data_IF_576549112912
#
_entry.id   IF_576549112912
#
_cell.length_a   1.000
_cell.length_b   1.000
_cell.length_c   1.000
_cell.angle_alpha   90.00
_cell.angle_beta   90.00
_cell.angle_gamma   90.00
#
_symmetry.space_group_name_H-M   'P 1'
#
loop_
_entity.id
_entity.type
_entity.pdbx_description
1 polymer ?
#
# COMPACT_ATOMS: atom_id res chain seq x y z
N UNK A 1 -20.59 -40.92 22.17
CA UNK A 1 -20.06 -39.80 21.16
C UNK A 1 -21.26 -39.36 20.83
N UNK A 2 -21.54 -38.19 21.51
CA UNK A 2 -22.90 -37.09 21.56
C UNK A 2 -22.92 -35.95 20.14
N UNK A 3 -23.70 -36.10 19.45
CA UNK A 3 -23.73 -34.94 18.35
C UNK A 3 -23.98 -33.61 18.97
N UNK A 4 -23.37 -32.87 18.05
CA UNK A 4 -23.53 -31.37 18.25
C UNK A 4 -25.07 -30.54 18.46
N UNK A 5 -25.52 -30.17 19.27
CA UNK A 5 -26.53 -29.33 19.30
C UNK A 5 -26.13 -27.75 18.00
N UNK A 6 -27.27 -28.06 16.86
CA UNK A 6 -27.37 -26.74 16.67
C UNK A 6 -28.33 -25.42 16.83
N UNK A 7 -27.54 -24.38 17.14
CA UNK A 7 -27.94 -23.13 17.47
C UNK A 7 -28.89 -22.51 16.48
N UNK A 8 -30.27 -22.06 17.09
CA UNK A 8 -30.87 -20.66 16.25
C UNK A 8 -30.35 -19.43 15.78
N UNK A 9 -30.23 -18.98 14.14
CA UNK A 9 -29.82 -17.88 14.13
C UNK A 9 -30.92 -16.63 14.35
N UNK A 10 -30.48 -15.28 14.73
CA UNK A 10 -31.78 -14.56 14.94
C UNK A 10 -31.00 -13.30 13.78
N UNK A 11 -32.52 -13.39 13.34
CA UNK A 11 -32.57 -11.99 12.19
C UNK A 11 -32.72 -10.59 12.85
N UNK A 12 -31.74 -9.98 12.24
CA UNK A 12 -30.71 -8.68 12.92
C UNK A 12 -32.17 -7.92 11.80
N UNK A 13 -33.25 -7.25 12.16
CA UNK A 13 -33.30 -6.11 11.19
C UNK A 13 -32.12 -5.09 11.28
N UNK A 14 -31.99 -4.29 10.06
CA UNK A 14 -31.11 -3.61 9.39
C UNK A 14 -32.11 -2.03 9.69
N UNK A 15 -31.97 -1.33 10.83
CA UNK A 15 -31.99 0.18 10.54
C UNK A 15 -31.03 0.98 9.28
N UNK A 16 -31.99 2.17 9.17
CA UNK A 16 -31.58 3.03 8.09
C UNK A 16 -30.37 3.80 8.86
N UNK A 17 -28.98 4.14 7.82
CA UNK A 17 -27.55 4.16 8.43
C UNK A 17 -27.53 5.75 7.95
N UNK A 18 -28.50 6.48 7.99
CA UNK A 18 -28.59 7.78 6.89
C UNK A 18 -28.60 9.08 8.29
N UNK A 19 -29.14 8.77 9.79
CA UNK A 19 -29.24 9.86 10.58
C UNK A 19 -28.48 9.96 11.74
N UNK A 20 -27.27 9.10 11.67
CA UNK A 20 -26.16 9.07 12.43
C UNK A 20 -25.23 9.63 12.33
N UNK A 21 -25.57 10.14 11.02
CA UNK A 21 -23.90 11.22 10.55
C UNK A 21 -24.35 13.09 10.84
N UNK A 22 -25.28 13.33 11.22
CA UNK A 22 -25.46 14.66 11.52
C UNK A 22 -25.68 15.34 13.08
N UNK A 23 -25.15 14.35 13.64
CA UNK A 23 -25.51 14.36 14.96
C UNK A 23 -23.35 14.99 15.98
N UNK A 24 -22.69 14.02 15.23
CA UNK A 24 -21.61 14.49 15.55
C UNK A 24 -20.72 15.75 15.66
N UNK A 25 -21.21 17.14 14.47
CA UNK A 25 -20.63 18.12 14.20
C UNK A 25 -21.04 18.73 15.25
N UNK A 26 -22.09 19.38 16.26
CA UNK A 26 -22.76 20.53 16.82
C UNK A 26 -22.34 20.18 18.23
N UNK A 27 -21.20 18.63 18.45
CA UNK A 27 -20.56 19.21 20.10
C UNK A 27 -19.39 19.73 20.36
N UNK A 28 -19.08 20.87 19.24
CA UNK A 28 -17.77 22.11 19.67
C UNK A 28 -18.26 22.19 21.12
N UNK A 29 -17.03 21.60 21.95
CA UNK A 29 -17.31 22.37 23.14
C UNK A 29 -17.17 23.64 23.59
N UNK A 30 -17.79 23.89 23.61
CA UNK A 30 -17.50 25.62 24.58
C UNK A 30 -16.82 25.47 25.22
N UNK A 31 -15.26 25.76 24.87
CA UNK A 31 -14.36 25.98 25.04
C UNK A 31 -14.36 26.83 26.57
N UNK A 32 -14.36 26.14 27.59
CA UNK A 32 -14.47 26.64 29.07
C UNK A 32 -12.74 27.74 28.56
N UNK A 33 -13.15 29.53 29.35
CA UNK A 33 -12.77 30.65 28.86
C UNK A 33 -11.26 29.94 30.00
N UNK A 34 -10.03 30.39 29.07
CA UNK A 34 -8.91 29.89 29.27
C UNK A 34 -8.17 30.81 30.78
N UNK A 35 -8.96 30.22 31.49
CA UNK A 35 -7.93 30.94 33.04
C UNK A 35 -6.70 30.80 32.45
N UNK A 36 -5.86 31.98 32.82
CA UNK A 36 -4.40 31.66 32.72
C UNK A 36 -4.09 30.50 33.62
N UNK A 37 -3.65 29.52 33.54
CA UNK A 37 -3.36 28.18 34.19
C UNK A 37 -1.87 28.35 35.42
N UNK A 38 -1.18 29.27 34.62
CA UNK A 38 0.03 29.82 34.94
C UNK A 38 0.16 30.63 35.95
N UNK A 39 -0.65 31.47 36.14
CA UNK A 39 -0.54 32.75 36.93
C UNK A 39 0.02 32.72 38.55
N UNK A 40 1.00 31.71 38.57
CA UNK A 40 1.62 31.81 39.76
C UNK A 40 2.82 32.54 40.04
N UNK A 41 3.28 33.34 39.20
CA UNK A 41 4.78 33.91 39.06
C UNK A 41 5.30 34.77 40.32
N UNK A 42 3.92 35.42 41.10
CA UNK A 42 3.93 36.18 41.83
C UNK A 42 4.00 36.09 43.42
N UNK A 43 3.55 34.49 43.56
CA UNK A 43 3.66 34.36 44.76
C UNK A 43 4.84 34.36 45.67
N UNK A 44 4.32 34.70 47.09
CA UNK A 44 5.85 35.41 48.02
C UNK A 44 6.66 33.59 48.26
N UNK A 45 7.71 33.94 47.83
CA UNK A 45 8.28 32.38 47.89
C UNK A 45 8.49 32.00 49.50
N UNK A 46 8.56 31.11 50.61
CA UNK A 46 8.50 31.15 51.75
C UNK A 46 9.97 31.12 52.31
N UNK A 47 10.44 31.78 53.36
CA UNK A 47 11.92 32.03 53.76
C UNK A 47 12.36 30.57 53.96
N UNK A 48 13.66 30.49 53.80
CA UNK A 48 14.24 28.93 53.98
C UNK A 48 13.75 27.47 53.20
N UNK A 49 12.81 27.63 51.94
CA UNK A 49 12.37 26.86 51.31
C UNK A 49 13.17 26.29 50.15
N UNK A 50 13.58 25.27 49.67
CA UNK A 50 14.26 24.76 48.11
C UNK A 50 13.38 25.44 47.27
N UNK A 51 13.76 26.47 46.64
CA UNK A 51 12.85 26.84 45.72
C UNK A 51 13.49 25.84 44.02
N UNK A 52 12.26 25.28 43.11
CA UNK A 52 12.35 24.61 42.10
C UNK A 52 11.81 25.46 41.13
N UNK A 53 12.17 25.66 40.13
CA UNK A 53 12.03 26.85 38.47
C UNK A 53 11.87 26.56 37.66
N UNK A 54 10.05 26.34 37.15
CA UNK A 54 9.58 25.85 36.43
C UNK A 54 10.18 26.82 34.99
N UNK A 55 10.77 26.77 34.02
CA UNK A 55 10.22 27.55 32.52
C UNK A 55 9.24 26.83 31.72
N UNK A 56 8.36 27.30 31.75
CA UNK A 56 7.17 26.72 30.55
C UNK A 56 6.86 28.10 29.49
N UNK A 57 6.91 27.27 28.55
CA UNK A 57 6.34 28.22 27.24
C UNK A 57 5.22 28.37 27.29
N UNK A 58 4.53 30.00 27.35
CA UNK A 58 2.99 30.69 27.86
C UNK A 58 3.06 31.50 26.16
N UNK A 59 1.41 31.71 26.23
CA UNK A 59 0.98 32.55 25.02
C UNK A 59 1.13 31.88 23.69
N UNK A 60 1.24 30.12 23.67
CA UNK A 60 1.40 29.52 22.58
C UNK A 60 0.80 29.86 21.05
N UNK A 61 -0.48 30.60 21.30
CA UNK A 61 -1.68 30.65 20.59
C UNK A 61 -1.35 32.08 19.99
N UNK A 62 -0.62 32.75 20.75
CA UNK A 62 -0.64 34.46 19.82
C UNK A 62 0.99 34.87 19.73
N UNK A 63 1.69 34.06 20.44
CA UNK A 63 2.76 34.07 19.78
C UNK A 63 3.70 33.06 19.03
N UNK A 64 3.14 32.04 19.08
CA UNK A 64 3.97 31.07 17.33
C UNK A 64 2.88 30.25 17.12
N UNK A 65 2.01 30.56 16.83
CA UNK A 65 0.57 29.90 15.77
C UNK A 65 0.95 28.92 15.65
N UNK A 66 2.24 29.36 14.36
CA UNK A 66 2.41 28.82 13.08
C UNK A 66 3.22 27.09 13.92
N UNK A 67 3.61 26.86 15.42
CA UNK A 67 4.05 26.32 16.10
C UNK A 67 2.74 24.99 16.36
N UNK A 68 2.57 24.00 15.37
CA UNK A 68 1.69 23.24 15.48
C UNK A 68 1.66 21.99 16.75
N UNK A 69 2.97 21.86 16.95
CA UNK A 69 3.52 20.85 17.99
C UNK A 69 3.30 21.72 19.42
N UNK A 70 2.42 22.66 19.77
CA UNK A 70 3.21 23.50 20.74
C UNK A 70 1.37 23.70 21.87
N UNK A 71 1.16 23.01 22.97
CA UNK A 71 0.09 22.76 23.37
C UNK A 71 -0.07 23.11 25.09
N UNK A 72 -0.17 24.57 25.16
CA UNK A 72 -0.16 25.29 26.67
C UNK A 72 -1.14 24.39 27.67
N UNK A 73 -2.11 23.60 27.35
CA UNK A 73 -2.60 23.25 28.37
C UNK A 73 -1.81 21.76 28.73
N UNK A 74 -1.11 21.38 28.25
CA UNK A 74 -0.03 20.12 28.28
C UNK A 74 1.07 20.25 28.84
N UNK A 75 1.47 21.95 28.39
CA UNK A 75 2.43 22.62 29.62
C UNK A 75 1.96 22.70 31.15
N UNK A 76 0.80 23.34 30.37
CA UNK A 76 0.47 23.87 32.48
C UNK A 76 -0.25 22.42 33.01
N UNK A 77 -0.73 21.29 32.69
CA UNK A 77 -0.86 19.93 33.48
C UNK A 77 0.00 19.34 33.77
N UNK A 78 1.45 19.65 32.95
CA UNK A 78 2.58 18.71 32.83
C UNK A 78 3.26 19.18 34.54
N UNK A 79 3.09 20.77 34.12
CA UNK A 79 3.87 21.50 35.56
C UNK A 79 3.07 21.39 36.77
N UNK A 80 1.84 21.19 36.60
CA UNK A 80 0.85 20.20 38.08
C UNK A 80 0.96 19.16 38.67
N UNK A 81 1.25 18.44 37.80
CA UNK A 81 2.18 16.97 38.30
C UNK A 81 3.35 17.04 38.69
N UNK A 82 4.00 17.84 37.75
CA UNK A 82 5.54 17.78 38.46
C UNK A 82 5.32 18.65 40.14
N UNK A 83 4.69 19.85 40.55
CA UNK A 83 4.28 20.68 41.31
C UNK A 83 4.37 19.67 42.69
N UNK A 84 2.95 18.93 42.50
CA UNK A 84 2.60 18.07 43.42
C UNK A 84 3.77 16.79 43.91
N UNK A 85 4.29 16.64 42.87
CA UNK A 85 5.28 15.33 42.82
C UNK A 85 6.21 15.35 43.78
N UNK A 86 7.07 16.65 43.11
CA UNK A 86 8.01 17.51 43.85
C UNK A 86 7.91 17.72 45.34
N UNK A 87 6.52 18.28 45.52
CA UNK A 87 6.18 19.06 47.05
C UNK A 87 6.10 17.78 47.52
N UNK A 88 5.60 17.00 47.32
CA UNK A 88 5.33 15.34 47.90
C UNK A 88 6.66 14.71 48.19
N UNK A 89 7.65 14.54 47.50
CA UNK A 89 9.14 13.70 47.39
C UNK A 89 9.96 14.22 48.35
N UNK A 90 9.69 15.93 48.33
CA UNK A 90 11.05 16.70 48.96
C UNK A 90 10.70 17.46 49.66
N UNK A 91 10.53 17.24 51.00
CA UNK A 91 10.14 17.84 52.06
C UNK A 91 10.65 19.71 51.92
N UNK A 92 10.46 20.48 52.01
CA UNK A 92 10.38 21.86 52.18
C UNK A 92 11.02 22.34 51.52
N UNK A 93 10.54 22.18 49.69
CA UNK A 93 10.86 22.11 48.64
C UNK A 93 8.98 23.13 47.89
N UNK A 94 9.71 24.08 47.27
CA UNK A 94 8.27 25.15 46.39
C UNK A 94 8.79 25.03 45.15
N UNK A 95 7.40 24.69 44.12
CA UNK A 95 7.95 24.99 42.72
C UNK A 95 7.24 26.02 42.33
N UNK A 96 8.00 26.50 41.35
CA UNK A 96 7.58 28.17 41.16
C UNK A 96 7.91 28.08 39.61
N UNK A 97 6.81 28.31 38.34
CA UNK A 97 6.99 28.21 37.09
C UNK A 97 7.30 30.28 36.87
N UNK A 98 7.96 30.20 35.39
CA UNK A 98 8.41 31.63 35.32
C UNK A 98 8.43 32.35 36.15
N UNK A 99 8.92 32.57 37.08
CA UNK A 99 9.11 33.24 38.32
C UNK A 99 10.71 34.17 37.69
N UNK A 100 10.62 35.60 37.73
CA UNK A 100 11.57 36.58 37.19
C UNK A 100 12.05 35.83 35.49
N UNK A 101 10.86 35.28 34.75
CA UNK A 101 11.37 35.06 33.80
C UNK A 101 10.04 36.03 32.74
N UNK A 102 10.67 36.79 32.25
CA UNK A 102 9.77 37.77 31.09
C UNK A 102 8.85 37.37 30.10
N UNK A 103 9.69 36.83 29.68
CA UNK A 103 9.94 35.96 27.84
C UNK A 103 10.16 34.58 28.22
N UNK A 104 9.23 33.75 28.37
CA UNK A 104 9.74 32.13 28.33
C UNK A 104 10.25 31.77 26.97
N UNK A 105 10.94 30.78 26.87
CA UNK A 105 11.70 30.20 25.52
C UNK A 105 10.27 29.77 24.63
N UNK A 106 10.15 29.45 23.54
CA UNK A 106 9.21 29.22 22.93
C UNK A 106 9.93 27.61 22.60
N UNK A 107 8.65 26.77 23.35
CA UNK A 107 8.54 25.11 23.72
C UNK A 107 9.49 24.91 24.57
N UNK A 108 9.63 25.86 24.99
CA UNK A 108 10.67 25.40 26.85
C UNK A 108 9.51 24.98 28.19
N UNK A 109 10.71 23.10 28.27
CA UNK A 109 10.20 22.96 29.73
C UNK A 109 10.95 22.69 30.70
N UNK A 110 11.83 23.64 31.15
CA UNK A 110 12.97 23.35 31.79
C UNK A 110 12.71 23.84 33.10
N UNK A 111 13.77 22.93 34.07
CA UNK A 111 13.81 22.34 35.45
C UNK A 111 14.80 22.96 35.98
N UNK A 112 15.30 23.77 37.17
CA UNK A 112 16.50 24.50 37.44
C UNK A 112 16.08 24.54 39.05
N UNK A 113 16.95 24.67 39.14
CA UNK A 113 17.68 24.94 40.41
C UNK A 113 18.99 25.85 40.58
N UNK A 114 19.28 26.74 41.65
CA UNK A 114 20.20 27.92 41.76
C UNK A 114 20.88 28.15 40.31
N UNK A 115 20.24 28.63 39.11
CA UNK A 115 20.66 28.81 37.42
C UNK A 115 21.36 27.70 37.51
N UNK A 116 21.20 26.41 37.60
CA UNK A 116 21.68 25.33 36.90
C UNK A 116 20.81 24.38 36.81
N UNK A 117 20.72 23.66 35.20
CA UNK A 117 19.65 22.70 34.76
C UNK A 117 19.48 21.51 35.29
N UNK A 118 18.77 21.18 35.59
CA UNK A 118 18.48 19.64 36.39
C UNK A 118 17.56 18.98 35.15
N UNK A 119 16.56 19.28 34.08
CA UNK A 119 16.14 18.75 32.53
C UNK A 119 15.79 19.90 31.70
N UNK A 120 16.18 20.07 30.58
CA UNK A 120 15.66 20.70 29.35
C UNK A 120 15.26 19.88 28.76
N UNK A 121 13.98 20.25 28.50
CA UNK A 121 13.20 19.76 26.84
C UNK A 121 13.71 20.21 25.70
N UNK A 122 14.62 21.57 25.85
CA UNK A 122 14.82 21.77 24.50
C UNK A 122 16.24 20.91 24.24
N UNK A 123 16.72 20.37 25.07
CA UNK A 123 18.18 19.68 24.77
C UNK A 123 17.38 18.24 24.49
N UNK A 124 16.60 17.30 25.55
CA UNK A 124 16.07 16.31 25.09
C UNK A 124 15.39 16.12 23.51
N UNK A 125 14.60 17.44 23.11
CA UNK A 125 13.58 16.95 22.38
C UNK A 125 12.08 16.77 23.06
N UNK A 126 12.10 15.95 23.90
CA UNK A 126 11.10 15.40 24.34
C UNK A 126 10.82 15.94 25.75
N UNK A 127 9.30 15.36 26.05
CA UNK A 127 8.49 15.95 27.41
C UNK A 127 9.16 14.53 28.78
N UNK A 128 9.77 15.34 29.79
CA UNK A 128 10.21 14.50 31.01
C UNK A 128 8.87 14.05 31.47
N UNK A 129 9.51 12.82 31.89
CA UNK A 129 8.45 11.78 32.72
C UNK A 129 7.96 12.04 34.28
N UNK A 130 7.09 12.20 34.26
CA UNK A 130 7.46 12.95 36.10
C UNK A 130 8.07 12.05 37.02
N UNK A 131 7.60 10.61 37.47
CA UNK A 131 8.35 10.17 37.99
C UNK A 131 9.96 10.21 38.34
N UNK A 132 10.64 9.69 36.85
CA UNK A 132 12.24 9.55 36.91
C UNK A 132 12.60 10.65 37.35
N UNK A 133 12.02 12.13 36.61
CA UNK A 133 12.55 12.86 36.72
C UNK A 133 12.15 13.95 37.92
N UNK A 134 11.37 13.17 39.00
CA UNK A 134 11.82 14.12 40.58
C UNK A 134 12.60 13.10 41.12
N UNK A 135 12.86 11.87 40.94
CA UNK A 135 13.85 10.98 41.48
C UNK A 135 15.08 12.16 41.03
N UNK A 136 15.39 12.27 39.69
CA UNK A 136 16.82 13.07 39.44
C UNK A 136 16.87 14.02 39.73
N UNK A 137 15.98 15.50 40.71
CA UNK A 137 15.59 16.16 41.15
C UNK A 137 16.36 15.64 42.67
N UNK A 138 15.80 14.78 42.98
CA UNK A 138 15.96 14.53 44.75
C UNK A 138 17.66 14.18 44.59
N UNK A 139 18.31 13.12 43.86
CA UNK A 139 19.60 12.96 43.39
C UNK A 139 20.58 14.02 43.10
N UNK A 140 20.27 15.63 42.31
CA UNK A 140 20.78 16.53 41.78
C UNK A 140 21.13 17.37 43.50
N UNK A 141 19.68 17.12 44.05
CA UNK A 141 19.88 18.02 45.58
C UNK A 141 20.74 17.48 46.37
N UNK A 142 20.62 16.29 46.50
CA UNK A 142 21.49 15.37 47.37
C UNK A 142 22.86 15.11 46.95
N UNK A 143 23.11 15.65 45.87
CA UNK A 143 24.65 15.55 45.20
C UNK A 143 25.31 17.10 45.46
N UNK A 144 24.49 18.25 45.37
CA UNK A 144 24.90 19.69 45.37
C UNK A 144 24.92 19.50 47.25
N UNK A 145 24.23 19.14 47.92
CA UNK A 145 24.32 19.36 49.45
C UNK A 145 25.98 18.74 50.16
N UNK A 146 26.29 17.63 49.05
CA UNK A 146 27.16 16.44 49.02
C UNK A 146 28.67 16.68 48.26
N UNK A 147 28.55 18.61 47.76
CA UNK A 147 29.52 18.81 47.12
C UNK A 147 30.10 18.50 46.23
N UNK A 148 29.43 17.36 45.49
CA UNK A 148 29.41 16.35 44.06
C UNK A 148 29.19 16.97 43.19
N UNK A 149 29.96 17.09 41.90
CA UNK A 149 30.12 17.68 40.46
C UNK A 149 28.78 17.36 40.17
N UNK A 150 27.80 18.39 40.00
CA UNK A 150 26.13 18.24 39.36
C UNK A 150 26.46 18.37 37.70
N UNK A 151 27.19 18.93 36.45
CA UNK A 151 27.19 19.44 35.74
C UNK A 151 26.63 17.89 34.68
N UNK A 152 27.01 16.90 34.96
CA UNK A 152 25.93 15.37 34.51
C UNK A 152 24.67 15.70 34.59
N UNK A 153 24.09 16.53 35.77
CA UNK A 153 22.51 16.16 35.37
C UNK A 153 22.04 16.85 34.23
N UNK A 154 22.63 17.91 33.77
CA UNK A 154 21.55 18.82 32.40
C UNK A 154 21.55 17.37 31.56
N UNK A 155 20.29 17.43 31.16
CA UNK A 155 20.32 16.73 29.83
C UNK A 155 21.14 17.48 29.32
N UNK A 156 22.19 16.81 28.73
CA UNK A 156 23.05 17.72 27.70
C UNK A 156 22.28 17.23 26.63
N UNK A 157 22.47 17.70 25.27
CA UNK A 157 21.99 17.36 24.29
C UNK A 157 22.78 16.23 23.64
N UNK A 158 22.33 15.05 23.57
CA UNK A 158 23.29 13.91 23.37
C UNK A 158 24.07 14.72 22.19
N UNK A 159 25.63 14.73 22.35
CA UNK A 159 26.33 14.94 21.11
C UNK A 159 26.44 13.73 20.63
N UNK A 160 25.20 13.86 19.86
CA UNK A 160 25.16 12.92 18.53
C UNK A 160 26.46 12.78 18.05
N UNK A 161 27.56 11.60 18.28
CA UNK A 161 28.47 11.80 18.04
C UNK A 161 28.33 12.07 16.89
N UNK A 162 28.86 13.42 16.87
CA UNK A 162 29.52 14.01 15.14
C UNK A 162 30.89 12.90 14.79
N UNK A 163 30.22 11.28 14.60
CA UNK A 163 31.28 11.25 13.33
C UNK A 163 32.28 12.72 12.67
N UNK A 164 33.07 12.70 13.06
CA UNK A 164 34.00 13.79 12.75
C UNK A 164 33.26 13.96 11.40
N UNK A 165 32.65 15.44 11.15
CA UNK A 165 31.72 15.68 9.59
C UNK A 165 33.15 15.89 9.15
N UNK A 166 33.85 14.97 8.40
CA UNK A 166 35.13 14.72 6.88
C UNK A 166 34.11 16.13 6.53
N UNK A 167 34.75 16.72 6.53
CA UNK A 167 34.84 18.29 5.47
C UNK A 167 34.85 17.67 4.21
N UNK A 168 33.38 17.18 3.68
CA UNK A 168 33.66 16.74 2.52
C UNK A 168 33.85 18.29 1.54
N UNK A 169 34.80 18.61 1.13
CA UNK A 169 35.06 19.70 0.25
C UNK A 169 33.71 19.48 -0.65
N UNK A 170 33.24 20.97 -0.56
CA UNK A 170 31.89 21.18 -1.61
C UNK A 170 32.56 21.15 -2.80
N UNK A 171 32.30 19.61 -3.72
CA UNK A 171 33.34 19.77 -5.15
C UNK A 171 32.87 21.35 -5.40
N UNK A 172 34.28 21.96 -6.43
CA UNK A 172 34.23 22.36 -7.05
C UNK A 172 33.31 22.94 -8.21
N UNK A 173 32.62 24.18 -8.80
CA UNK A 173 31.96 24.43 -9.74
C UNK A 173 32.19 23.43 -10.81
N UNK A 174 33.21 23.56 -11.46
CA UNK A 174 33.97 22.66 -12.71
C UNK A 174 33.70 20.65 -12.46
N UNK A 175 33.90 20.67 -10.56
CA UNK A 175 33.41 18.92 -10.42
C UNK A 175 31.98 18.67 -10.60
N UNK A 176 30.82 19.78 -10.25
CA UNK A 176 29.41 20.03 -10.54
C UNK A 176 28.72 19.73 -12.05
N UNK A 177 29.91 20.60 -12.90
CA UNK A 177 29.58 20.56 -14.02
C UNK A 177 29.99 19.62 -14.86
N UNK A 178 31.08 18.59 -14.22
CA UNK A 178 31.59 17.23 -15.47
C UNK A 178 30.55 16.11 -14.79
N UNK A 179 29.77 16.25 -13.21
CA UNK A 179 28.96 15.32 -13.02
C UNK A 179 27.89 15.13 -14.00
N UNK A 180 27.59 16.53 -13.89
CA UNK A 180 26.05 16.84 -15.13
C UNK A 180 26.44 16.33 -16.33
N UNK A 181 27.53 16.68 -17.00
CA UNK A 181 27.94 16.12 -18.18
C UNK A 181 27.74 14.48 -18.53
N UNK A 182 28.34 14.01 -17.44
CA UNK A 182 28.51 12.42 -17.11
C UNK A 182 26.95 11.93 -16.91
N UNK A 183 26.22 12.46 -16.32
CA UNK A 183 24.91 12.43 -16.10
C UNK A 183 23.93 12.69 -17.43
N UNK A 184 24.26 13.65 -18.33
CA UNK A 184 23.21 13.71 -19.38
C UNK A 184 23.91 12.58 -20.41
N UNK A 185 25.89 12.00 -20.43
CA UNK A 185 25.98 11.28 -21.39
C UNK A 185 25.29 10.12 -21.04
N UNK A 186 25.55 9.30 -19.59
CA UNK A 186 24.59 8.30 -19.09
C UNK A 186 23.28 7.93 -19.49
N UNK A 187 22.38 9.02 -19.24
CA UNK A 187 20.90 9.08 -20.11
C UNK A 187 20.86 8.70 -21.40
N UNK A 188 21.50 9.46 -22.26
CA UNK A 188 21.43 9.68 -23.30
C UNK A 188 21.60 7.77 -24.08
N UNK A 189 23.38 7.05 -23.33
CA UNK A 189 23.33 6.11 -23.57
C UNK A 189 22.53 4.79 -23.13
N UNK A 190 21.53 4.93 -22.10
CA UNK A 190 20.29 4.72 -21.78
C UNK A 190 19.16 4.58 -22.67
N UNK A 191 18.83 6.06 -23.17
CA UNK A 191 17.95 6.05 -24.48
C UNK A 191 18.42 5.37 -25.95
N UNK A 192 19.71 5.38 -26.15
CA UNK A 192 19.65 4.39 -27.37
C UNK A 192 20.02 3.19 -26.79
N UNK A 193 20.49 2.75 -25.75
CA UNK A 193 20.01 1.14 -25.71
C UNK A 193 18.35 0.36 -25.47
N UNK A 194 17.69 1.36 -24.53
CA UNK A 194 16.38 0.79 -25.16
C UNK A 194 15.74 1.02 -26.75
N UNK A 195 16.27 2.10 -27.73
CA UNK A 195 15.60 2.33 -29.36
C UNK A 195 16.25 1.35 -29.59
N UNK A 196 17.85 0.54 -29.40
CA UNK A 196 18.33 -0.25 -29.96
C UNK A 196 17.10 -2.15 -29.27
N UNK A 197 16.72 -1.91 -28.42
CA UNK A 197 16.47 -2.98 -28.56
C UNK A 197 15.01 -3.62 -28.29
N UNK A 198 14.57 -2.11 -28.39
CA UNK A 198 13.15 -2.04 -29.46
C UNK A 198 13.11 -2.56 -30.54
N UNK A 199 14.28 -1.61 -31.56
CA UNK A 199 14.58 -1.95 -32.77
C UNK A 199 14.48 -3.77 -32.96
N UNK A 200 15.59 -4.66 -32.40
CA UNK A 200 15.57 -5.72 -32.00
C UNK A 200 14.36 -6.54 -32.32
N UNK A 201 13.52 -6.66 -31.02
CA UNK A 201 11.98 -6.72 -30.90
C UNK A 201 11.59 -6.91 -32.14
N UNK A 202 10.78 -5.63 -32.63
CA UNK A 202 10.48 -5.47 -33.72
C UNK A 202 10.68 -6.18 -34.67
N UNK A 203 12.37 -6.61 -35.17
CA UNK A 203 12.97 -7.36 -36.36
C UNK A 203 12.56 -8.91 -36.09
N UNK A 204 12.59 -9.58 -34.84
CA UNK A 204 12.26 -10.89 -33.96
C UNK A 204 10.58 -10.73 -34.05
N UNK A 205 9.73 -10.00 -34.13
CA UNK A 205 8.12 -10.25 -34.30
C UNK A 205 8.04 -10.38 -35.53
N UNK A 206 9.11 -9.27 -36.85
CA UNK A 206 8.52 -9.65 -38.33
C UNK A 206 9.10 -11.18 -38.70
N UNK A 207 9.97 -11.35 -38.19
CA UNK A 207 10.78 -12.65 -38.55
C UNK A 207 9.76 -14.09 -38.14
N UNK A 208 9.49 -13.98 -36.89
CA UNK A 208 7.85 -14.76 -36.10
C UNK A 208 6.64 -14.50 -36.67
N UNK A 209 6.74 -13.59 -37.26
CA UNK A 209 5.27 -13.40 -38.36
C UNK A 209 5.25 -13.66 -40.01
N UNK A 210 6.93 -13.85 -40.29
CA UNK A 210 7.12 -14.61 -41.95
C UNK A 210 7.01 -15.78 -41.64
N UNK A 211 7.92 -16.25 -40.49
CA UNK A 211 7.35 -17.85 -40.18
C UNK A 211 6.43 -18.86 -40.12
N UNK A 212 5.33 -17.87 -39.16
CA UNK A 212 3.97 -18.24 -39.53
C UNK A 212 3.30 -18.30 -40.65
N UNK A 213 3.20 -17.39 -41.46
CA UNK A 213 3.13 -16.90 -42.43
C UNK A 213 3.06 -18.36 -43.75
N UNK A 214 4.64 -18.40 -43.41
CA UNK A 214 5.57 -19.34 -44.34
C UNK A 214 4.57 -20.84 -43.98
N UNK A 215 4.62 -21.49 -42.74
CA UNK A 215 3.98 -22.48 -42.01
C UNK A 215 2.30 -22.32 -42.45
N UNK A 216 1.74 -21.20 -42.33
CA UNK A 216 0.37 -21.37 -42.95
C UNK A 216 -0.09 -21.47 -44.50
N UNK A 217 1.22 -21.21 -45.08
CA UNK A 217 0.93 -21.62 -46.84
C UNK A 217 1.00 -22.53 -47.01
N UNK A 218 2.57 -23.30 -46.33
CA UNK A 218 2.30 -24.80 -46.19
C UNK A 218 1.36 -25.89 -45.64
N UNK A 219 1.12 -25.63 -45.01
CA UNK A 219 -0.45 -26.53 -44.01
C UNK A 219 -1.14 -26.40 -45.06
N UNK A 220 -1.87 -25.07 -46.29
CA UNK A 220 -2.87 -24.29 -46.85
C UNK A 220 -2.25 -25.20 -48.24
N UNK A 221 -0.94 -25.87 -48.42
CA UNK A 221 -0.75 -26.53 -49.87
C UNK A 221 -1.18 -27.94 -49.44
N UNK A 222 -0.90 -28.66 -48.15
CA UNK A 222 -0.61 -29.79 -47.73
C UNK A 222 -2.55 -30.32 -47.97
N UNK A 223 -2.98 -29.25 -47.68
CA UNK A 223 -3.91 -29.79 -47.49
C UNK A 223 -4.90 -29.80 -48.89
N UNK A 224 -4.95 -29.05 -49.75
CA UNK A 224 -5.08 -28.73 -50.70
C UNK A 224 -4.69 -29.97 -51.74
N UNK A 225 -3.72 -30.63 -51.49
CA UNK A 225 -3.02 -31.80 -52.20
C UNK A 225 -4.22 -33.19 -51.56
N UNK A 226 -4.48 -33.33 -50.07
CA UNK A 226 -4.97 -34.11 -49.42
C UNK A 226 -6.56 -34.03 -50.18
N UNK A 227 -6.81 -32.88 -49.96
CA UNK A 227 -8.41 -32.89 -51.19
C UNK A 227 -8.49 -33.19 -52.60
N UNK A 228 -7.36 -33.13 -53.23
CA UNK A 228 -7.61 -33.36 -54.46
C UNK A 228 -7.10 -34.89 -54.49
N UNK A 229 -6.19 -35.42 -53.70
CA UNK A 229 -6.01 -37.13 -53.74
C UNK A 229 -7.54 -37.64 -53.73
N UNK A 230 -8.18 -37.33 -52.13
CA UNK A 230 -9.70 -37.72 -51.74
C UNK A 230 -10.44 -37.72 -53.22
N UNK A 231 -10.30 -36.17 -53.51
CA UNK A 231 -11.54 -36.17 -54.88
C UNK A 231 -10.94 -37.37 -56.39
N UNK A 232 -10.03 -37.61 -56.75
CA UNK A 232 -9.36 -38.25 -57.44
C UNK A 232 -9.98 -39.48 -56.58
N UNK A 233 -9.40 -40.28 -55.85
CA UNK A 233 -9.86 -41.62 -54.75
C UNK A 233 -11.36 -41.82 -55.03
N UNK A 234 -12.36 -40.76 -54.64
CA UNK A 234 -13.93 -40.88 -55.09
C UNK A 234 -14.09 -40.93 -56.24
N UNK A 235 -13.96 -40.70 -57.69
CA UNK A 235 -14.13 -40.41 -58.66
C UNK A 235 -13.72 -41.73 -59.28
N UNK A 236 -12.40 -42.23 -58.64
CA UNK A 236 -12.00 -44.26 -59.29
C UNK A 236 -13.34 -45.21 -58.86
N UNK A 237 -13.31 -44.67 -57.68
CA UNK A 237 -14.81 -45.62 -56.60
C UNK A 237 -15.67 -45.45 -57.35
N UNK A 238 -16.28 -43.99 -57.83
CA UNK A 238 -17.87 -44.03 -58.80
C UNK A 238 -16.97 -44.87 -60.18
N UNK A 239 -16.33 -44.76 -60.90
CA UNK A 239 -15.61 -45.50 -62.26
C UNK A 239 -16.10 -46.68 -61.54
N UNK A 240 -15.39 -47.61 -60.50
CA UNK A 240 -15.50 -48.93 -60.49
C UNK A 240 -16.87 -49.27 -60.01
N UNK A 241 -18.22 -48.82 -59.26
CA UNK A 241 -18.97 -48.90 -58.77
C UNK A 241 -20.04 -48.80 -60.51
N UNK A 242 -19.50 -47.77 -61.15
CA UNK A 242 -20.29 -47.93 -62.92
C UNK A 242 -19.75 -49.20 -63.69
N UNK A 243 -18.78 -49.56 -63.13
CA UNK A 243 -18.62 -50.23 -64.36
C UNK A 243 -19.12 -51.77 -63.68
N UNK A 244 -19.20 -52.19 -62.17
CA UNK A 244 -19.79 -53.02 -61.52
C UNK A 244 -21.27 -53.27 -61.99
N UNK A 245 -22.15 -51.96 -61.69
CA UNK A 245 -23.36 -52.09 -62.55
C UNK A 245 -23.59 -52.10 -63.58
N UNK A 246 -22.58 -52.05 -65.04
CA UNK A 246 -23.07 -52.15 -66.58
C UNK A 246 -22.76 -53.81 -66.54
N UNK A 247 -21.76 -53.91 -66.08
CA UNK A 247 -21.55 -55.84 -65.78
C UNK A 247 -22.81 -56.62 -65.69
N UNK A 248 -23.17 -55.99 -63.97
CA UNK A 248 -24.15 -56.45 -63.80
C UNK A 248 -25.68 -56.48 -64.77
N UNK A 249 -25.82 -55.47 -65.44
CA UNK A 249 -26.96 -55.09 -66.03
C UNK A 249 -26.54 -56.01 -67.54
N UNK A 250 -25.21 -56.19 -68.12
CA UNK A 250 -25.20 -57.67 -68.96
C UNK A 250 -25.16 -58.75 -68.30
N UNK A 251 -24.69 -59.05 -67.49
CA UNK A 251 -25.57 -60.12 -67.19
C UNK A 251 -26.70 -60.33 -67.21
N UNK A 252 -27.78 -59.66 -66.81
CA UNK A 252 -29.00 -59.68 -66.64
C UNK A 252 -29.32 -59.63 -67.93
N UNK A 253 -29.14 -58.79 -69.23
CA UNK A 253 -29.28 -58.89 -70.28
C UNK A 253 -29.04 -60.53 -71.21
N UNK A 254 -27.48 -61.18 -70.71
CA UNK A 254 -27.26 -62.13 -70.95
C UNK A 254 -28.32 -63.15 -70.52
N UNK A 255 -28.47 -63.50 -68.96
CA UNK A 255 -30.00 -64.26 -68.24
C UNK A 255 -31.28 -63.77 -69.08
N UNK A 256 -31.47 -62.50 -69.55
CA UNK A 256 -33.01 -62.42 -70.27
C UNK A 256 -32.77 -62.97 -71.73
N UNK A 257 -31.84 -62.91 -72.18
CA UNK A 257 -31.61 -63.45 -73.72
C UNK A 257 -31.33 -65.17 -73.50
N UNK A 258 -30.77 -65.69 -72.31
CA UNK A 258 -30.84 -67.40 -72.06
C UNK A 258 -32.21 -67.61 -71.66
N UNK A 259 -33.11 -66.77 -71.09
CA UNK A 259 -33.96 -67.32 -70.64
C UNK A 259 -35.32 -67.58 -71.99
N UNK A 260 -35.22 -66.63 -72.57
CA UNK A 260 -36.08 -66.14 -74.28
C UNK A 260 -35.80 -67.85 -75.15
N UNK A 261 -34.17 -67.79 -74.91
CA UNK A 261 -34.32 -69.31 -75.54
C UNK A 261 -34.93 -70.59 -75.28
N UNK A 262 -35.82 -70.50 -74.08
CA UNK A 262 -36.42 -71.54 -72.96
C UNK A 262 -38.03 -71.38 -72.82
N UNK A 263 -38.62 -70.11 -73.54
CA UNK A 263 -40.31 -70.26 -73.72
C UNK A 263 -40.90 -69.70 -74.76
N UNK A 264 -40.77 -70.35 -75.85
CA UNK A 264 -41.67 -70.38 -76.80
C UNK A 264 -42.51 -71.92 -76.41
N UNK A 265 -43.61 -71.25 -75.72
CA UNK A 265 -44.75 -72.09 -75.39
C UNK A 265 -45.39 -71.53 -74.28
N UNK A 266 -46.10 -70.77 -74.21
CA UNK A 266 -47.59 -71.19 -73.67
C UNK A 266 -48.38 -69.40 -73.54
N UNK A 267 -49.28 -69.66 -74.25
CA UNK A 267 -50.42 -68.60 -74.32
C UNK A 267 -50.91 -68.19 -73.12
N UNK A 268 -52.01 -66.96 -73.52
CA UNK A 268 -52.55 -66.48 -72.11
C UNK A 268 -54.02 -66.88 -71.29
N UNK A 269 -54.25 -66.34 -70.19
CA UNK A 269 -56.09 -66.59 -69.66
C UNK A 269 -55.44 -65.29 -68.46
N UNK A 270 -56.63 -63.93 -69.14
CA UNK A 270 -57.19 -63.03 -68.87
C UNK A 270 -58.13 -63.73 -67.03
N UNK A 271 -57.73 -62.28 -66.52
CA UNK A 271 -59.03 -62.14 -65.76
C UNK A 271 -58.52 -60.73 -64.48
N UNK A 272 -58.77 -59.47 -64.59
CA UNK A 272 -60.38 -58.97 -64.74
C UNK A 272 -60.40 -58.56 -63.49
N UNK A 273 -60.91 -57.32 -62.48
CA UNK A 273 -60.96 -56.37 -61.58
C UNK A 273 -60.10 -56.38 -60.44
N UNK A 274 -60.84 -55.01 -60.17
CA UNK A 274 -61.14 -53.81 -60.21
C UNK A 274 -60.77 -52.68 -58.95
N UNK A 275 -61.09 -51.50 -59.29
CA UNK A 275 -61.38 -50.65 -58.32
C UNK A 275 -61.01 -50.60 -57.06
N UNK A 276 -60.30 -49.06 -56.81
CA UNK A 276 -60.69 -48.28 -57.11
C UNK A 276 -59.91 -47.11 -54.95
N UNK A 277 -60.41 -46.11 -55.31
CA UNK A 277 -59.64 -44.80 -54.67
C UNK A 277 -59.21 -44.30 -53.56
N UNK A 278 -58.99 -43.26 -53.58
CA UNK A 278 -58.64 -41.70 -52.32
C UNK A 278 -57.39 -42.09 -51.44
N UNK A 279 -56.66 -41.78 -51.41
CA UNK A 279 -56.86 -39.86 -51.11
C UNK A 279 -55.35 -39.58 -50.88
#
# INVERSE_FOLDING_TARGET
MQPPEEKPKEEGEEKPKEEQQQQQQSKQQEKPPAKNYLDLSNKPIPPDTTVIHFEVCINCQKSHSFCTQHDELRYAKLYHEFKEAVEAAIPNSFCVVNHSIQKPSIGAFEITHQNKIIYSKKNSGLFPCVAPTVERIKRFLDDLKNGKDVKGYATTKEKKQEKPIEKKSKPTFQAYIKMKEEEFARQEAIREENERKRKEQEEKEEKERQERERIEAENKRIAEEEAAKKAEEDRLKKEEEDKIKAEEEKKKAEEAANNQQNQEGEKPQEQAQGEKPAQ
#
